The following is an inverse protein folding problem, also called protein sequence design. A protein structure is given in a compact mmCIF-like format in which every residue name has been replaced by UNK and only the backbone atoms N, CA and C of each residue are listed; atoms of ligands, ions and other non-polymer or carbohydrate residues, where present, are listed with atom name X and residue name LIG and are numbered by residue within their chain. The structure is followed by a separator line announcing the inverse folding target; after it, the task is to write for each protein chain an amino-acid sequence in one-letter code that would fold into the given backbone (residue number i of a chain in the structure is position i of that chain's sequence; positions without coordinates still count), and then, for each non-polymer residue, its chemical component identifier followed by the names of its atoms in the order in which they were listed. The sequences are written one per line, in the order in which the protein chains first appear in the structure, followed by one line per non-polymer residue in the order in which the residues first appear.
data_IF_664131691172
#
_entry.id   IF_664131691172
#
_cell.length_a   1.000
_cell.length_b   1.000
_cell.length_c   1.000
_cell.angle_alpha   90.00
_cell.angle_beta   90.00
_cell.angle_gamma   90.00
#
_symmetry.space_group_name_H-M   'P 1'
#
loop_
_entity.id
_entity.type
_entity.pdbx_description
1 polymer ?
#
# COMPACT_ATOMS: atom_id res chain seq x y z
N UNK A 1 -12.08 -0.38 -24.27
CA UNK A 1 -10.25 -1.20 -24.53
C UNK A 1 -9.62 0.19 -24.82
N UNK A 2 -9.11 0.37 -23.67
CA UNK A 2 -8.06 1.13 -23.74
C UNK A 2 -6.30 0.70 -23.70
N UNK A 3 -5.67 0.33 -24.31
CA UNK A 3 -3.95 -0.06 -24.47
C UNK A 3 -3.22 0.93 -23.69
N UNK A 4 -3.20 1.82 -23.31
CA UNK A 4 -2.44 2.72 -22.80
C UNK A 4 -2.68 3.25 -21.24
N UNK A 5 -3.42 1.95 -20.44
CA UNK A 5 -3.89 1.80 -19.57
C UNK A 5 -2.61 0.76 -18.94
N UNK A 6 -1.98 1.49 -18.32
CA UNK A 6 -0.58 0.30 -17.35
C UNK A 6 -0.79 0.14 -15.94
N UNK A 7 -1.68 0.70 -15.43
CA UNK A 7 -1.93 0.79 -13.53
C UNK A 7 -3.47 1.15 -13.18
N UNK A 8 -4.31 0.55 -12.61
CA UNK A 8 -5.40 0.67 -11.84
C UNK A 8 -5.29 0.57 -10.40
N UNK A 9 -5.82 1.56 -10.13
CA UNK A 9 -5.69 1.94 -8.73
C UNK A 9 -6.88 1.95 -7.99
N UNK A 10 -6.75 0.87 -6.75
CA UNK A 10 -8.02 0.85 -5.84
C UNK A 10 -7.95 1.35 -4.70
N UNK A 11 -9.19 2.25 -4.53
CA UNK A 11 -8.83 3.48 -3.19
C UNK A 11 -9.69 2.34 -2.11
N UNK A 12 -9.22 1.56 -1.01
CA UNK A 12 -9.50 0.50 0.22
C UNK A 12 -10.60 1.46 0.90
N UNK A 13 -10.16 2.70 1.62
CA UNK A 13 -10.86 3.81 2.29
C UNK A 13 -12.54 3.99 1.56
N UNK A 14 -13.21 4.26 2.36
CA UNK A 14 -14.19 5.01 1.28
C UNK A 14 -14.44 6.99 1.28
N UNK A 15 -12.62 7.25 1.77
CA UNK A 15 -12.48 8.72 1.63
C UNK A 15 -14.09 9.44 2.28
N UNK A 16 -14.52 10.60 1.73
CA UNK A 16 -15.66 11.41 1.95
C UNK A 16 -16.59 10.89 1.27
N UNK A 17 -16.76 9.57 0.66
CA UNK A 17 -17.96 9.62 -0.15
C UNK A 17 -18.86 8.04 0.98
N UNK A 18 -19.70 8.33 0.44
CA UNK A 18 -20.76 7.47 0.88
C UNK A 18 -20.56 6.16 0.51
N UNK A 19 -20.23 5.75 -0.15
CA UNK A 19 -19.63 4.03 -0.50
C UNK A 19 -19.00 3.71 0.66
N UNK A 20 -19.38 1.92 0.81
CA UNK A 20 -18.73 1.55 1.97
C UNK A 20 -17.16 1.39 1.52
N UNK A 21 -16.45 1.14 2.70
CA UNK A 21 -15.08 0.73 2.53
C UNK A 21 -15.20 -0.68 1.88
N UNK A 22 -13.85 -1.21 1.13
CA UNK A 22 -13.71 -2.53 0.39
C UNK A 22 -12.92 -3.32 1.60
N UNK A 23 -13.76 -4.54 1.22
CA UNK A 23 -13.09 -5.60 2.02
C UNK A 23 -11.65 -6.34 1.37
N UNK A 24 -10.54 -6.70 1.86
CA UNK A 24 -9.68 -7.45 1.03
C UNK A 24 -10.52 -8.37 0.28
N UNK A 25 -11.21 -9.34 0.50
CA UNK A 25 -12.19 -10.36 -0.25
C UNK A 25 -12.03 -9.34 -1.19
N UNK A 26 -13.61 -8.27 -1.10
CA UNK A 26 -13.62 -7.54 -2.30
C UNK A 26 -12.58 -6.87 -3.36
N UNK A 27 -11.65 -6.92 -2.75
CA UNK A 27 -10.28 -6.32 -3.71
C UNK A 27 -9.88 -7.11 -4.62
N UNK A 28 -10.09 -8.38 -3.94
CA UNK A 28 -9.40 -9.33 -5.14
C UNK A 28 -10.34 -9.79 -6.41
N UNK A 29 -11.59 -9.84 -5.64
CA UNK A 29 -13.02 -9.92 -6.85
C UNK A 29 -12.57 -8.87 -7.69
N UNK A 30 -11.78 -7.86 -7.25
CA UNK A 30 -11.91 -6.37 -8.50
C UNK A 30 -10.64 -6.63 -9.22
N UNK A 31 -9.57 -7.10 -8.62
CA UNK A 31 -8.18 -7.32 -8.94
C UNK A 31 -8.66 -8.53 -10.26
N UNK A 32 -8.68 -9.64 -9.72
CA UNK A 32 -9.31 -11.11 -10.58
C UNK A 32 -10.12 -10.30 -11.58
N UNK A 33 -11.15 -9.64 -11.70
CA UNK A 33 -12.11 -8.92 -12.90
C UNK A 33 -10.76 -8.36 -13.71
N UNK A 34 -10.12 -7.40 -13.00
CA UNK A 34 -8.84 -6.64 -13.94
C UNK A 34 -8.15 -7.40 -14.74
N UNK A 35 -7.94 -8.19 -13.94
CA UNK A 35 -6.56 -9.38 -14.78
C UNK A 35 -7.37 -10.70 -15.76
N UNK A 36 -8.77 -10.88 -15.47
CA UNK A 36 -9.21 -11.33 -16.54
C UNK A 36 -9.47 -10.61 -18.20
N UNK A 37 -9.17 -9.49 -17.98
CA UNK A 37 -9.68 -8.35 -19.01
C UNK A 37 -8.24 -8.28 -19.59
N UNK A 38 -7.27 -7.81 -18.69
CA UNK A 38 -5.76 -6.62 -18.59
C UNK A 38 -4.64 -7.76 -17.65
N UNK A 39 -4.49 -8.90 -18.23
CA UNK A 39 -2.88 -9.19 -17.12
C UNK A 39 -2.49 -8.55 -16.48
N UNK A 40 -1.27 -7.67 -18.23
CA UNK A 40 -0.55 -6.85 -17.72
C UNK A 40 -1.01 -5.84 -16.94
N UNK A 41 -1.83 -5.38 -16.61
CA UNK A 41 -2.12 -3.72 -15.78
C UNK A 41 -1.67 -4.26 -14.44
N UNK A 42 -1.00 -3.22 -14.16
CA UNK A 42 -0.66 -3.22 -12.72
C UNK A 42 -2.15 -3.20 -11.98
N UNK A 43 -2.26 -3.57 -10.35
CA UNK A 43 -3.21 -3.42 -9.93
C UNK A 43 -2.42 -3.07 -8.66
N UNK A 44 -2.53 -1.86 -8.32
CA UNK A 44 -2.03 -0.52 -6.94
C UNK A 44 -3.74 -0.44 -6.26
N UNK A 45 -3.33 -0.79 -5.07
CA UNK A 45 -3.80 -0.60 -3.88
C UNK A 45 -3.68 0.92 -2.50
N UNK A 46 -4.28 1.02 -2.41
CA UNK A 46 -4.24 2.39 -1.54
C UNK A 46 -5.10 2.24 -0.15
N UNK A 47 -3.81 1.21 0.62
CA UNK A 47 -4.77 0.75 1.60
C UNK A 47 -4.79 1.46 3.08
N UNK A 48 -4.83 3.07 2.96
CA UNK A 48 -4.83 3.96 3.74
C UNK A 48 -5.83 3.64 4.59
N UNK A 49 -5.55 3.39 6.27
CA UNK A 49 -7.18 2.69 7.24
C UNK A 49 -7.23 1.67 7.02
N UNK A 50 -6.84 0.63 6.19
CA UNK A 50 -7.03 -0.67 6.01
C UNK A 50 -5.99 -1.81 6.71
N UNK A 51 -4.82 -0.96 6.87
CA UNK A 51 -3.92 -2.00 7.49
C UNK A 51 -3.76 -2.27 8.79
N UNK A 52 -3.48 -3.98 8.95
CA UNK A 52 -4.26 -4.42 10.26
C UNK A 52 -5.16 -4.91 10.47
N UNK A 53 -6.45 -4.63 9.72
CA UNK A 53 -7.91 -4.69 10.18
C UNK A 53 -8.43 -5.64 9.54
N UNK A 54 -7.80 -6.34 8.60
CA UNK A 54 -8.29 -8.37 8.59
C UNK A 54 -7.12 -8.84 8.67
N UNK A 55 -7.17 -9.71 8.66
CA UNK A 55 -5.95 -11.18 8.93
C UNK A 55 -5.00 -11.16 7.35
N UNK A 56 -5.93 -11.01 6.64
CA UNK A 56 -5.14 -10.86 5.10
C UNK A 56 -5.11 -9.39 4.17
N UNK A 57 -3.56 -9.22 3.60
CA UNK A 57 -3.61 -7.35 3.14
C UNK A 57 -3.82 -7.65 1.85
N UNK A 58 -4.21 -6.61 1.04
CA UNK A 58 -4.41 -6.75 -0.47
C UNK A 58 -3.23 -7.06 -1.66
N UNK A 59 -1.94 -7.51 -0.77
CA UNK A 59 -1.31 -8.49 -1.44
C UNK A 59 -1.62 -9.53 -1.75
N UNK A 60 -1.91 -10.32 -0.36
CA UNK A 60 -2.50 -11.76 -0.39
C UNK A 60 -3.75 -12.16 -1.61
N UNK A 61 -4.34 -11.10 -2.07
CA UNK A 61 -5.78 -11.02 -2.99
C UNK A 61 -5.06 -10.98 -4.35
N UNK A 62 -3.94 -10.54 -4.82
CA UNK A 62 -3.21 -10.42 -6.12
C UNK A 62 -3.19 -9.02 -6.23
N UNK A 63 -2.47 -7.83 -5.39
CA UNK A 63 -2.59 -6.51 -5.99
C UNK A 63 -0.97 -6.95 -6.29
N UNK A 64 -0.36 -5.92 -7.17
CA UNK A 64 0.84 -6.03 -7.35
C UNK A 64 1.90 -4.73 -6.67
N UNK A 65 1.07 -3.78 -6.12
CA UNK A 65 1.45 -2.91 -5.51
C UNK A 65 0.28 -2.27 -4.69
N UNK A 66 1.15 -2.66 -3.44
CA UNK A 66 0.07 -1.66 -1.81
C UNK A 66 0.84 -0.45 -1.35
N UNK A 67 0.04 0.56 -1.19
CA UNK A 67 0.95 1.55 -0.67
C UNK A 67 0.07 2.32 0.58
N UNK A 68 0.37 2.96 0.87
CA UNK A 68 -0.36 3.46 2.45
C UNK A 68 0.96 4.79 3.10
N UNK A 69 0.22 4.95 4.36
CA UNK A 69 0.93 5.84 5.12
C UNK A 69 1.11 5.26 6.68
N UNK A 70 2.65 5.80 6.90
CA UNK A 70 2.71 5.30 7.84
C UNK A 70 2.66 6.48 9.40
N UNK A 71 1.83 7.47 8.77
CA UNK A 71 1.28 8.02 9.80
C UNK A 71 0.17 7.62 10.73
N UNK A 72 -0.19 7.09 9.89
CA UNK A 72 -1.58 6.22 10.04
C UNK A 72 -1.51 4.45 10.88
N UNK A 73 -2.17 3.38 10.45
CA UNK A 73 -2.12 2.51 10.94
C UNK A 73 -0.75 1.57 11.72
N UNK A 74 0.50 1.85 10.32
CA UNK A 74 1.63 1.58 10.85
C UNK A 74 2.15 2.41 11.84
N UNK A 75 2.37 3.27 12.12
CA UNK A 75 2.72 4.10 12.91
C UNK A 75 2.32 4.14 14.28
N UNK A 76 1.28 3.90 14.20
CA UNK A 76 0.49 3.54 15.57
C UNK A 76 0.23 5.48 16.11
N UNK A 77 0.08 6.11 15.45
CA UNK A 77 -0.08 7.39 16.12
C UNK A 77 1.51 8.29 16.27
N UNK A 78 2.72 7.73 16.33
CA UNK A 78 4.00 7.89 16.73
C UNK A 78 4.62 8.74 15.46
N UNK A 79 4.52 7.73 14.37
CA UNK A 79 5.39 8.47 13.10
C UNK A 79 4.96 9.54 12.68
N UNK A 80 6.12 10.60 12.16
CA UNK A 80 5.30 11.78 12.30
C UNK A 80 5.04 12.03 10.54
N UNK A 81 5.73 11.35 9.80
CA UNK A 81 5.92 11.00 8.77
C UNK A 81 6.26 9.89 7.73
N UNK A 82 5.90 9.83 6.28
CA UNK A 82 5.87 8.41 5.77
C UNK A 82 5.81 7.98 4.93
N UNK A 83 5.61 7.34 4.05
CA UNK A 83 4.73 6.00 3.14
C UNK A 83 5.30 5.06 3.09
N UNK A 84 4.59 4.14 2.91
CA UNK A 84 5.72 2.79 2.56
C UNK A 84 4.99 2.13 1.06
N UNK A 85 5.43 1.21 0.05
CA UNK A 85 5.20 1.03 -0.68
C UNK A 85 5.68 -0.96 -0.87
N UNK A 86 4.60 -1.49 -0.72
CA UNK A 86 4.85 -2.87 -0.54
C UNK A 86 4.27 -3.98 -1.75
N UNK A 87 4.95 -4.87 -2.63
CA UNK A 87 4.24 -5.94 -3.53
C UNK A 87 5.58 -6.56 -4.37
N UNK A 88 5.19 -6.96 -5.30
CA UNK A 88 5.92 -7.54 -5.93
C UNK A 88 7.28 -6.36 -6.68
N UNK A 89 8.45 -6.90 -6.88
CA UNK A 89 9.81 -7.11 -6.93
C UNK A 89 9.68 -5.64 -7.25
N UNK A 90 9.64 -6.04 -8.24
CA UNK A 90 9.25 -5.21 -10.03
C UNK A 90 9.07 -3.60 -9.71
N UNK A 91 7.85 -3.57 -9.01
CA UNK A 91 6.87 -2.82 -8.91
C UNK A 91 7.70 -1.78 -7.42
N UNK A 92 7.95 -2.00 -6.56
CA UNK A 92 8.85 -1.96 -5.49
C UNK A 92 10.00 -1.14 -5.77
N UNK A 93 11.26 -2.14 -6.94
CA UNK A 93 12.12 -1.64 -7.13
C UNK A 93 12.05 -0.21 -8.09
N UNK A 94 10.99 -0.57 -9.27
CA UNK A 94 11.00 1.03 -10.49
C UNK A 94 10.60 1.79 -9.00
N UNK A 95 9.62 1.77 -8.00
CA UNK A 95 9.22 3.15 -7.26
C UNK A 95 9.99 3.64 -6.29
N UNK A 96 11.15 2.71 -6.05
CA UNK A 96 12.52 3.43 -5.30
C UNK A 96 13.19 4.00 -6.33
N UNK A 97 13.57 3.36 -7.55
CA UNK A 97 13.99 4.44 -8.75
C UNK A 97 13.55 5.72 -8.89
N UNK A 98 12.20 6.00 -8.70
CA UNK A 98 11.47 6.86 -8.96
C UNK A 98 11.28 7.82 -8.02
N UNK A 99 11.18 7.74 -6.47
CA UNK A 99 11.49 7.99 -5.52
C UNK A 99 12.77 8.99 -5.09
N UNK A 100 14.21 8.26 -5.45
CA UNK A 100 15.08 8.75 -5.69
C UNK A 100 15.33 9.84 -6.60
N UNK A 101 17.20 9.90 -6.53
CA UNK A 101 17.67 10.17 -7.51
C UNK A 101 18.15 9.77 -8.39
N UNK A 102 18.23 10.05 -10.18
CA UNK A 102 18.91 8.27 -10.83
C UNK A 102 20.28 8.25 -10.86
N UNK A 103 20.36 7.12 -10.55
CA UNK A 103 21.57 6.20 -10.14
C UNK A 103 21.50 5.67 -8.88
N UNK A 104 20.78 6.19 -7.87
CA UNK A 104 21.25 5.87 -6.43
C UNK A 104 19.53 4.58 -6.35
N UNK A 105 18.49 4.75 -6.69
CA UNK A 105 17.45 3.20 -6.52
C UNK A 105 17.36 3.51 -4.87
N UNK A 106 17.48 2.11 -4.46
CA UNK A 106 17.32 1.85 -2.87
C UNK A 106 18.27 2.44 -2.13
N UNK A 107 19.73 2.20 -2.44
CA UNK A 107 20.93 2.12 -1.44
C UNK A 107 21.01 3.15 -0.72
N UNK A 108 20.23 4.54 -0.86
CA UNK A 108 20.67 5.76 0.38
C UNK A 108 19.22 5.67 0.84
N UNK A 109 18.00 4.85 0.86
CA UNK A 109 16.87 5.07 1.62
C UNK A 109 15.95 6.39 1.08
N UNK A 110 15.23 6.46 1.79
CA UNK A 110 14.26 7.64 1.26
C UNK A 110 13.54 8.38 2.60
N UNK A 111 14.23 7.59 3.97
CA UNK A 111 13.87 8.18 5.21
C UNK A 111 15.02 8.78 6.22
N UNK A 112 14.60 10.29 6.65
CA UNK A 112 16.00 10.63 7.37
C UNK A 112 15.52 11.07 8.92
N UNK A 113 15.79 9.94 9.68
CA UNK A 113 16.11 9.87 11.03
C UNK A 113 14.61 9.80 11.97
N UNK A 114 13.35 9.41 11.26
CA UNK A 114 11.86 9.25 11.57
C UNK A 114 11.56 7.42 11.97
N UNK A 115 12.56 6.56 11.83
CA UNK A 115 12.57 5.41 11.52
C UNK A 115 12.13 4.88 13.84
N UNK A 116 12.92 5.68 14.01
CA UNK A 116 12.63 5.06 16.15
C UNK A 116 11.22 5.47 16.18
N UNK A 117 10.63 6.54 15.93
CA UNK A 117 9.54 6.57 16.04
C UNK A 117 8.51 6.02 15.13
N UNK A 118 8.45 5.48 14.13
CA UNK A 118 7.58 4.42 13.15
C UNK A 118 7.69 3.29 14.22
N UNK A 119 8.80 2.61 14.39
CA UNK A 119 9.05 1.20 15.30
C UNK A 119 8.14 1.35 16.51
N UNK A 120 8.54 2.21 17.34
CA UNK A 120 8.03 2.59 18.22
C UNK A 120 6.31 2.16 18.26
N UNK A 121 6.00 3.28 17.40
CA UNK A 121 4.62 2.89 16.64
C UNK A 121 3.95 1.54 16.49
N UNK A 122 4.84 1.04 15.65
CA UNK A 122 4.85 -0.01 15.00
C UNK A 122 4.22 -1.01 16.44
N UNK A 123 5.53 -1.45 17.02
CA UNK A 123 5.61 -2.53 17.93
C UNK A 123 4.62 -1.80 19.32
N UNK A 124 4.04 -0.88 19.60
CA UNK A 124 3.41 -0.30 20.96
C UNK A 124 2.32 -0.47 20.67
N UNK A 125 1.72 0.19 19.62
CA UNK A 125 0.22 0.34 19.36
C UNK A 125 -0.16 -0.36 18.29
N UNK A 126 -0.32 -0.84 17.59
CA UNK A 126 -0.17 -2.25 16.43
C UNK A 126 -0.61 -3.67 17.13
N UNK A 127 -0.08 -4.07 17.92
CA UNK A 127 -0.41 -5.35 18.46
C UNK A 127 -1.31 -5.45 19.61
N UNK A 128 -2.03 -4.34 20.53
CA UNK A 128 -2.98 -4.57 21.24
C UNK A 128 -4.05 -3.89 20.99
N UNK A 129 -4.63 -3.33 20.05
CA UNK A 129 -5.48 -2.36 20.01
C UNK A 129 -6.64 -3.40 19.20
N UNK A 130 -6.80 -3.97 18.52
CA UNK A 130 -7.54 -4.94 16.99
C UNK A 130 -8.65 -5.81 18.09
N UNK A 131 -9.78 -5.90 18.33
CA UNK A 131 -10.67 -7.00 18.75
C UNK A 131 -11.09 -7.50 17.92
#
# INVERSE_FOLDING_TARGET
DNDNIKLCTIQRSKGYQTRPTLSVDRIGELIKFIKEIRPEVICMVDNCYGEFTERIEPSDVGADMVVGSLIKNPGGGLAPIGGYIAGTKECVENAACRLTSPGLGKEVGASLDVLPSLFQGFFLAVPGNFP
#
